data_IF_811487291051
#
_entry.id   IF_811487291051
#
_cell.length_a   1.000
_cell.length_b   1.000
_cell.length_c   1.000
_cell.angle_alpha   90.00
_cell.angle_beta   90.00
_cell.angle_gamma   90.00
#
_symmetry.space_group_name_H-M   'P 1'
#
loop_
_entity.id
_entity.type
_entity.pdbx_description
1 polymer ?
#
# COMPACT_ATOMS: atom_id res chain seq x y z
N UNK A 1 -10.17 -8.89 -6.67
CA UNK A 1 -10.31 -7.95 -7.39
C UNK A 1 -9.80 -8.69 -8.67
N UNK A 2 -10.20 -7.62 -9.49
CA UNK A 2 -9.71 -7.80 -11.15
C UNK A 2 -9.45 -6.46 -11.76
N UNK A 3 -7.68 -6.03 -12.46
CA UNK A 3 -8.30 -5.06 -13.17
C UNK A 3 -7.14 -5.15 -14.48
N UNK A 4 -7.35 -4.11 -15.24
CA UNK A 4 -6.58 -4.26 -16.41
C UNK A 4 -5.67 -3.08 -16.35
N UNK A 5 -4.62 -3.17 -16.72
CA UNK A 5 -3.12 -2.34 -16.44
C UNK A 5 -2.72 -1.98 -18.07
N UNK A 6 -2.74 -0.33 -18.19
CA UNK A 6 -2.00 0.17 -19.16
C UNK A 6 -1.20 1.14 -19.09
N UNK A 7 0.25 1.00 -19.38
CA UNK A 7 1.32 1.92 -19.44
C UNK A 7 2.01 2.90 -20.59
N UNK A 8 2.40 3.43 -20.25
CA UNK A 8 2.78 4.40 -21.68
C UNK A 8 4.01 5.13 -20.59
N UNK A 9 5.01 5.17 -20.35
CA UNK A 9 6.08 5.89 -19.98
C UNK A 9 5.91 6.49 -18.49
N UNK A 10 5.81 7.08 -17.96
CA UNK A 10 5.20 7.91 -16.75
C UNK A 10 3.58 8.00 -16.87
N UNK A 11 3.02 7.34 -18.07
CA UNK A 11 0.96 7.44 -17.61
C UNK A 11 1.12 6.06 -17.34
N UNK A 12 -0.15 5.74 -16.82
CA UNK A 12 -0.79 4.54 -16.65
C UNK A 12 -2.00 4.71 -15.90
N UNK A 13 -2.91 3.73 -16.23
CA UNK A 13 -3.87 3.68 -16.07
C UNK A 13 -4.34 2.36 -15.88
N UNK A 14 -5.28 1.86 -14.40
CA UNK A 14 -5.50 0.99 -13.85
C UNK A 14 -7.35 0.50 -13.89
N UNK A 15 -8.06 0.52 -14.67
CA UNK A 15 -9.08 -0.16 -15.33
C UNK A 15 -9.80 -1.75 -14.15
N UNK A 16 -10.53 -1.16 -13.35
CA UNK A 16 -11.46 -2.29 -11.93
C UNK A 16 -12.60 -2.72 -12.70
N UNK A 17 -12.13 -4.24 -13.10
CA UNK A 17 -12.79 -5.00 -13.94
C UNK A 17 -14.13 -6.01 -12.85
N UNK A 18 -13.29 -6.28 -12.29
CA UNK A 18 -14.24 -6.63 -10.52
C UNK A 18 -13.71 -6.02 -8.99
N UNK A 19 -14.35 -5.84 -7.94
CA UNK A 19 -13.60 -5.21 -6.53
C UNK A 19 -15.00 -6.02 -5.35
N UNK A 20 -14.72 -6.47 -4.83
CA UNK A 20 -15.81 -6.30 -3.20
C UNK A 20 -15.06 -5.10 -2.43
N UNK A 21 -14.18 -4.22 -3.14
CA UNK A 21 -13.71 -2.85 -2.32
C UNK A 21 -14.43 -1.90 -1.95
N UNK A 22 -15.62 -1.78 -1.53
CA UNK A 22 -16.49 -0.52 -1.86
C UNK A 22 -15.63 1.45 -2.53
N UNK A 23 -14.35 1.05 -1.80
CA UNK A 23 -13.39 2.48 -2.40
C UNK A 23 -13.54 2.27 -3.86
N UNK A 24 -13.03 0.97 -4.25
CA UNK A 24 -12.69 1.02 -5.28
C UNK A 24 -13.64 -0.72 -6.64
N UNK A 25 -14.72 0.70 -6.83
CA UNK A 25 -16.28 -0.29 -7.41
C UNK A 25 -15.77 -1.00 -8.62
N UNK A 26 -16.36 -2.02 -8.80
CA UNK A 26 -16.00 -2.17 -10.89
C UNK A 26 -16.47 -1.02 -11.01
N UNK A 27 -15.91 -0.54 -12.44
CA UNK A 27 -15.99 0.24 -13.71
C UNK A 27 -15.04 1.85 -13.11
N UNK A 28 -14.71 1.62 -11.85
CA UNK A 28 -13.65 2.34 -11.51
C UNK A 28 -12.54 2.30 -12.14
N UNK A 29 -11.53 3.80 -11.92
CA UNK A 29 -10.27 3.51 -12.72
C UNK A 29 -9.07 4.53 -12.23
N UNK A 30 -8.14 4.38 -11.63
CA UNK A 30 -7.24 4.68 -11.47
C UNK A 30 -6.18 5.02 -12.89
N UNK A 31 -5.82 6.84 -12.79
CA UNK A 31 -4.97 7.29 -13.85
C UNK A 31 -3.78 7.96 -12.90
N UNK A 32 -2.44 7.63 -13.31
CA UNK A 32 -1.20 8.97 -13.21
C UNK A 32 -0.23 9.03 -14.47
N UNK A 33 -0.05 10.18 -14.15
CA UNK A 33 0.49 10.54 -15.34
C UNK A 33 2.11 11.43 -15.09
N UNK A 34 2.08 10.89 -13.67
CA UNK A 34 3.63 11.85 -13.43
C UNK A 34 4.80 10.76 -12.57
N UNK A 35 4.43 9.19 -13.06
CA UNK A 35 5.32 8.00 -12.43
C UNK A 35 4.77 7.55 -11.49
N UNK A 36 3.42 7.79 -11.28
CA UNK A 36 2.89 7.11 -10.29
C UNK A 36 3.26 8.20 -8.93
N UNK A 37 3.55 9.42 -9.29
CA UNK A 37 3.26 10.13 -7.73
C UNK A 37 2.64 10.79 -7.59
N UNK A 38 1.35 11.25 -8.52
CA UNK A 38 -0.10 11.85 -8.37
C UNK A 38 -0.86 10.56 -9.21
N UNK A 39 -1.74 9.96 -7.81
CA UNK A 39 -2.81 9.18 -8.68
C UNK A 39 -4.20 9.70 -8.24
N UNK A 40 -5.24 9.42 -9.41
CA UNK A 40 -6.37 10.09 -9.41
C UNK A 40 -7.39 8.37 -9.42
N UNK A 41 -7.90 8.60 -8.26
CA UNK A 41 -9.20 7.48 -8.65
C UNK A 41 -10.73 8.19 -9.16
N UNK A 42 -10.90 7.71 -10.26
CA UNK A 42 -12.30 8.02 -11.09
C UNK A 42 -13.18 6.91 -11.00
N UNK A 43 -14.06 7.67 -10.44
CA UNK A 43 -15.54 7.56 -10.99
C UNK A 43 -16.61 8.07 -11.59
N UNK A 44 -16.67 7.12 -12.95
CA UNK A 44 -17.36 7.51 -14.30
C UNK A 44 -18.87 7.59 -14.05
N UNK A 45 -19.25 7.12 -12.99
CA UNK A 45 -20.73 6.81 -12.95
C UNK A 45 -21.27 8.05 -12.13
N UNK A 46 -20.43 8.47 -11.03
CA UNK A 46 -20.51 9.73 -10.32
C UNK A 46 -20.33 10.99 -10.73
N UNK A 47 -19.07 10.65 -11.79
CA UNK A 47 -18.74 12.06 -12.54
C UNK A 47 -17.94 12.59 -11.51
N UNK A 48 -17.26 11.87 -10.76
CA UNK A 48 -16.21 12.30 -9.75
C UNK A 48 -15.05 11.45 -9.83
N UNK A 49 -13.78 12.58 -9.24
CA UNK A 49 -12.70 11.61 -9.01
C UNK A 49 -11.68 12.26 -7.39
N UNK A 50 -11.57 11.52 -6.96
CA UNK A 50 -10.51 11.54 -6.17
C UNK A 50 -8.81 11.48 -6.43
N UNK A 51 -8.09 12.84 -5.86
CA UNK A 51 -6.61 12.66 -5.71
C UNK A 51 -5.65 12.34 -5.02
N UNK A 52 -4.85 11.95 -5.25
CA UNK A 52 -3.88 11.06 -4.01
C UNK A 52 -2.58 11.71 -4.64
N UNK A 53 -1.74 12.52 -3.77
CA UNK A 53 -0.54 12.73 -3.47
C UNK A 53 0.32 11.81 -2.54
N UNK A 54 1.02 10.67 -2.93
CA UNK A 54 1.26 10.01 -1.58
C UNK A 54 2.09 10.54 -0.74
N UNK A 55 3.07 11.33 -1.47
CA UNK A 55 3.96 12.33 -0.62
C UNK A 55 3.62 13.41 0.41
N UNK A 56 2.47 14.17 -0.50
CA UNK A 56 1.43 15.01 0.33
C UNK A 56 1.04 14.39 1.47
N UNK A 57 0.03 13.28 1.32
CA UNK A 57 -0.59 12.23 2.07
C UNK A 57 -0.04 11.83 3.60
N UNK A 58 1.34 11.66 3.08
CA UNK A 58 2.39 10.75 4.23
C UNK A 58 2.97 11.85 5.00
N UNK A 59 3.85 13.03 4.42
CA UNK A 59 3.94 14.78 5.08
C UNK A 59 3.09 14.81 6.00
N UNK A 60 1.66 14.91 5.45
CA UNK A 60 0.54 15.25 6.53
C UNK A 60 0.21 14.49 7.78
N UNK A 61 0.23 13.16 7.08
CA UNK A 61 0.14 12.09 8.59
C UNK A 61 1.27 12.43 9.08
N UNK A 62 2.48 12.66 8.95
CA UNK A 62 3.54 12.84 9.70
C UNK A 62 3.81 14.41 10.58
N UNK A 63 3.18 15.20 9.77
CA UNK A 63 2.80 16.64 10.62
C UNK A 63 1.44 16.13 11.88
N UNK A 64 0.72 15.71 11.30
CA UNK A 64 -0.42 15.40 11.96
C UNK A 64 0.53 14.70 13.53
N UNK A 65 0.97 13.33 13.13
CA UNK A 65 1.62 12.90 13.82
C UNK A 65 2.24 13.64 15.28
N UNK A 66 2.82 14.71 14.66
CA UNK A 66 4.25 15.38 15.33
C UNK A 66 3.51 16.74 15.82
N UNK A 67 1.67 16.80 15.44
CA UNK A 67 1.37 17.83 16.28
C UNK A 67 0.23 17.38 17.26
N UNK A 68 0.07 15.54 17.65
CA UNK A 68 -0.47 15.24 18.23
C UNK A 68 0.40 15.04 19.35
N UNK A 69 1.42 15.27 19.61
CA UNK A 69 2.21 14.65 19.96
C UNK A 69 2.24 15.17 21.80
N UNK A 70 1.62 14.33 22.70
CA UNK A 70 1.47 14.24 23.86
C UNK A 70 0.25 13.88 23.77
N UNK A 71 -0.95 13.15 23.26
CA UNK A 71 -1.73 12.84 22.73
C UNK A 71 -2.03 11.28 22.25
N UNK A 72 -0.97 11.32 21.39
CA UNK A 72 -0.81 10.20 20.53
C UNK A 72 0.48 9.56 19.78
N UNK A 73 1.39 9.09 20.89
CA UNK A 73 2.84 8.92 19.80
C UNK A 73 2.90 7.01 19.38
N UNK A 74 3.75 7.58 17.95
CA UNK A 74 3.88 6.49 17.46
C UNK A 74 5.48 6.12 17.58
N UNK A 75 5.72 5.22 17.96
CA UNK A 75 7.42 4.59 17.82
C UNK A 75 7.33 3.45 17.31
N UNK A 76 8.42 3.67 15.96
CA UNK A 76 8.96 1.93 15.37
C UNK A 76 10.39 1.50 15.37
N UNK A 77 10.15 0.57 15.87
CA UNK A 77 11.97 -0.11 15.99
C UNK A 77 12.01 -0.88 15.53
N UNK A 78 12.92 -1.60 15.81
CA UNK A 78 13.90 -2.79 15.75
C UNK A 78 13.62 -3.39 14.51
N UNK A 79 13.57 -2.18 13.32
CA UNK A 79 13.37 -2.88 11.41
C UNK A 79 14.40 -4.06 11.51
N UNK A 80 13.95 -4.94 10.91
CA UNK A 80 14.92 -6.24 10.29
C UNK A 80 14.35 -6.82 8.76
N UNK A 81 15.22 -7.06 8.02
CA UNK A 81 15.38 -7.07 6.57
C UNK A 81 16.30 -8.20 6.62
N UNK A 82 15.43 -9.61 6.10
CA UNK A 82 15.65 -10.52 6.02
C UNK A 82 15.43 -11.11 4.50
N UNK A 83 16.69 -11.21 3.96
CA UNK A 83 16.42 -12.17 2.70
C UNK A 83 16.05 -14.02 2.96
N UNK A 84 14.94 -14.28 2.98
CA UNK A 84 15.06 -15.56 3.51
C UNK A 84 15.77 -16.93 2.31
N UNK A 85 15.17 -16.64 1.05
CA UNK A 85 15.23 -17.45 0.02
C UNK A 85 15.11 -16.10 -1.24
N UNK A 86 16.63 -17.00 -2.44
CA UNK A 86 16.53 -16.00 -3.59
C UNK A 86 16.81 -17.40 -4.99
N UNK A 87 16.56 -16.89 -5.70
CA UNK A 87 17.22 -18.00 -7.09
C UNK A 87 16.28 -17.87 -8.03
N UNK A 88 16.76 -19.00 -9.46
CA UNK A 88 15.62 -19.00 -10.08
C UNK A 88 13.99 -19.29 -9.49
N UNK A 89 12.97 -18.55 -9.91
CA UNK A 89 11.99 -18.62 -9.77
C UNK A 89 10.75 -19.83 -11.15
N UNK A 90 9.93 -20.07 -10.43
CA UNK A 90 9.20 -20.84 -11.59
C UNK A 90 8.87 -20.06 -12.75
N UNK A 91 8.64 -20.28 -14.15
CA UNK A 91 8.03 -19.75 -15.34
C UNK A 91 6.79 -19.20 -15.04
N UNK A 92 6.73 -17.70 -15.31
CA UNK A 92 5.21 -17.20 -15.77
C UNK A 92 4.73 -16.45 -16.56
N UNK A 93 4.01 -17.29 -17.35
CA UNK A 93 3.09 -16.71 -18.54
C UNK A 93 4.00 -16.83 -19.71
N UNK A 94 5.32 -17.82 -19.55
CA UNK A 94 6.30 -18.29 -20.30
C UNK A 94 7.45 -17.37 -19.81
N UNK A 95 7.67 -16.59 -19.38
CA UNK A 95 8.74 -16.41 -19.41
C UNK A 95 9.55 -16.65 -17.99
N UNK A 96 10.69 -16.90 -18.16
CA UNK A 96 11.57 -16.98 -16.61
C UNK A 96 11.75 -15.62 -16.02
N UNK A 97 11.48 -16.56 -14.38
CA UNK A 97 11.46 -15.64 -13.39
C UNK A 97 12.68 -15.58 -12.51
N UNK A 98 13.41 -14.64 -11.40
CA UNK A 98 13.90 -14.64 -10.45
C UNK A 98 12.85 -14.83 -9.33
N UNK A 99 13.21 -15.57 -8.49
CA UNK A 99 12.20 -15.85 -7.20
C UNK A 99 13.20 -15.32 -5.91
N UNK A 100 12.07 -14.15 -5.46
CA UNK A 100 12.91 -13.62 -4.59
C UNK A 100 11.71 -13.73 -3.12
N UNK A 101 12.47 -14.13 -1.65
CA UNK A 101 11.83 -14.12 -0.48
C UNK A 101 12.72 -13.57 0.36
N UNK A 102 11.32 -12.63 1.29
CA UNK A 102 12.31 -11.47 1.99
C UNK A 102 11.27 -11.60 3.28
N UNK A 103 11.13 -11.16 4.51
CA UNK A 103 10.83 -10.84 5.64
C UNK A 103 11.12 -9.84 5.90
N UNK A 104 10.35 -8.70 6.47
CA UNK A 104 10.57 -7.58 7.44
C UNK A 104 9.72 -7.86 8.43
N UNK A 105 10.50 -7.66 9.68
CA UNK A 105 9.77 -7.40 10.84
C UNK A 105 9.90 -6.10 11.38
N UNK A 106 9.33 -5.80 12.32
CA UNK A 106 8.98 -4.30 12.97
C UNK A 106 8.61 -4.72 14.46
N UNK A 107 8.59 -3.42 15.11
CA UNK A 107 7.61 -3.56 16.42
C UNK A 107 6.94 -1.17 16.09
N UNK A 108 6.12 -1.54 16.65
CA UNK A 108 5.39 -0.72 16.77
C UNK A 108 4.89 -0.70 18.10
N UNK A 109 5.43 0.76 18.88
CA UNK A 109 4.49 1.08 20.02
C UNK A 109 3.54 2.54 19.94
N UNK A 110 2.50 2.35 19.92
CA UNK A 110 1.59 3.25 20.07
C UNK A 110 0.99 3.77 21.43
N UNK A 111 1.33 5.41 21.97
CA UNK A 111 1.15 5.72 23.20
C UNK A 111 0.00 6.67 23.17
N UNK A 112 -1.04 6.08 23.79
CA UNK A 112 -2.49 7.11 23.68
C UNK A 112 -2.75 7.87 25.36
N UNK A 113 -2.71 8.99 25.70
CA UNK A 113 -2.96 9.33 26.44
C UNK A 113 -2.01 8.81 27.19
N UNK A 114 -0.98 8.07 27.51
CA UNK A 114 0.00 8.08 28.53
C UNK A 114 -0.23 6.31 28.29
N UNK A 115 -1.16 5.64 27.98
CA UNK A 115 -1.66 3.97 27.96
C UNK A 115 -0.77 3.87 26.67
N UNK A 116 0.47 2.87 27.06
CA UNK A 116 1.12 2.42 25.98
C UNK A 116 1.06 0.78 25.42
N UNK A 117 0.62 0.33 24.39
CA UNK A 117 0.08 -0.65 23.48
C UNK A 117 1.59 -0.85 22.20
N UNK A 118 1.76 -2.12 22.67
CA UNK A 118 2.76 -2.78 21.56
C UNK A 118 2.23 -3.62 20.47
N UNK A 119 3.14 -3.41 19.37
CA UNK A 119 2.39 -4.19 18.31
C UNK A 119 3.86 -5.35 17.59
N UNK A 120 3.90 -6.02 17.43
CA UNK A 120 4.87 -6.49 16.46
C UNK A 120 4.31 -7.67 15.12
N UNK A 121 4.51 -6.65 14.11
CA UNK A 121 4.46 -6.90 12.46
C UNK A 121 5.63 -7.94 12.23
N UNK A 122 5.03 -8.84 11.35
CA UNK A 122 6.11 -9.43 10.49
C UNK A 122 5.41 -9.41 9.13
N UNK A 123 6.31 -9.09 7.52
CA UNK A 123 5.45 -9.30 6.84
C UNK A 123 6.66 -10.21 5.98
N UNK A 124 6.12 -11.54 5.27
CA UNK A 124 6.90 -11.84 4.01
C UNK A 124 6.29 -11.59 2.91
N UNK A 125 7.05 -11.34 2.05
CA UNK A 125 6.80 -11.11 0.45
C UNK A 125 8.04 -12.29 -0.11
N UNK A 126 7.10 -12.73 -0.33
CA UNK A 126 7.57 -13.96 -2.22
C UNK A 126 7.16 -13.17 -3.51
N UNK A 127 8.26 -13.12 -4.12
CA UNK A 127 7.82 -12.41 -5.67
C UNK A 127 8.95 -13.31 -6.41
N UNK A 128 8.07 -13.16 -8.45
CA UNK A 128 8.58 -13.95 -9.25
C UNK A 128 8.67 -12.52 -10.23
N UNK A 129 9.81 -12.63 -10.50
CA UNK A 129 10.29 -11.10 -10.97
C UNK A 129 10.80 -11.86 -11.93
N UNK A 130 10.25 -11.34 -13.58
CA UNK A 130 10.69 -11.17 -14.59
C UNK A 130 11.76 -10.00 -15.00
N UNK A 131 12.67 -10.91 -15.89
CA UNK A 131 13.44 -9.22 -16.46
C UNK A 131 12.84 -9.19 -18.10
N UNK A 132 12.06 -7.95 -17.54
CA UNK A 132 11.96 -7.73 -18.71
C UNK A 132 12.46 -5.65 -19.05
N UNK A 133 12.87 -5.28 -20.24
CA UNK A 133 13.76 -4.33 -20.49
C UNK A 133 12.95 -2.94 -20.09
N UNK A 134 13.65 -2.02 -19.06
CA UNK A 134 12.90 -1.12 -18.08
C UNK A 134 13.00 0.09 -19.18
N UNK A 135 13.10 0.43 -20.11
CA UNK A 135 13.22 1.97 -21.42
C UNK A 135 11.00 1.99 -20.75
N UNK A 136 10.64 0.80 -20.68
CA UNK A 136 9.19 0.61 -20.38
C UNK A 136 8.80 0.58 -18.56
N UNK A 137 9.52 1.06 -17.74
CA UNK A 137 9.28 0.99 -16.37
C UNK A 137 8.17 1.05 -15.94
N UNK A 138 7.56 0.28 -14.91
CA UNK A 138 6.53 0.53 -14.64
C UNK A 138 6.17 1.67 -13.60
N UNK A 139 6.51 2.58 -13.28
CA UNK A 139 6.71 3.68 -12.50
C UNK A 139 5.81 3.46 -11.61
N UNK A 140 4.61 3.20 -11.91
CA UNK A 140 3.68 2.73 -11.09
C UNK A 140 3.63 2.19 -9.91
N UNK A 141 4.23 0.68 -10.31
CA UNK A 141 4.55 -0.29 -9.72
C UNK A 141 5.84 -0.02 -8.53
N UNK A 142 7.09 0.45 -9.42
CA UNK A 142 8.36 0.28 -8.81
C UNK A 142 8.72 1.98 -8.94
N UNK A 143 7.99 2.79 -7.57
CA UNK A 143 8.19 3.62 -7.35
C UNK A 143 10.32 3.90 -7.28
N UNK A 144 10.78 4.84 -8.30
CA UNK A 144 12.53 4.53 -8.10
C UNK A 144 13.27 5.23 -6.22
N UNK A 145 11.60 6.19 -6.18
CA UNK A 145 11.91 6.73 -4.81
C UNK A 145 11.36 6.51 -3.69
N UNK A 146 11.49 6.01 -2.35
CA UNK A 146 10.50 5.61 -1.26
C UNK A 146 10.33 6.64 -1.21
N UNK A 147 8.50 6.76 -0.56
CA UNK A 147 7.71 8.25 -0.56
C UNK A 147 8.21 7.96 1.37
N UNK A 148 8.63 9.54 1.50
CA UNK A 148 8.85 10.02 2.52
C UNK A 148 7.56 10.41 3.35
N UNK A 149 7.78 10.48 4.80
CA UNK A 149 6.86 10.93 5.66
C UNK A 149 6.97 12.31 6.45
N UNK A 150 8.67 12.27 6.53
CA UNK A 150 9.36 13.63 7.20
C UNK A 150 9.16 12.58 8.36
N UNK A 151 9.39 11.90 9.19
CA UNK A 151 9.56 11.22 10.18
C UNK A 151 10.48 9.93 9.99
N UNK A 152 11.87 10.33 10.26
CA UNK A 152 13.05 9.32 10.43
C UNK A 152 12.55 7.81 10.50
N UNK A 153 12.35 7.47 11.56
CA UNK A 153 12.31 6.15 11.80
C UNK A 153 11.29 5.58 10.90
N UNK A 154 9.79 6.16 10.22
CA UNK A 154 8.76 5.04 9.77
C UNK A 154 10.21 5.61 8.27
N UNK A 155 10.47 6.63 8.01
CA UNK A 155 10.79 6.60 6.87
C UNK A 155 12.52 5.55 6.53
N UNK A 156 12.82 5.45 7.51
CA UNK A 156 13.94 4.35 7.71
C UNK A 156 13.12 2.69 7.26
N UNK A 157 12.29 2.41 7.78
CA UNK A 157 11.17 1.47 7.65
C UNK A 157 10.60 1.32 6.12
N UNK A 158 10.51 2.83 5.68
CA UNK A 158 9.85 2.82 4.31
C UNK A 158 11.38 2.19 3.12
N UNK A 159 12.12 3.16 3.90
CA UNK A 159 13.10 2.77 2.53
C UNK A 159 13.48 1.39 2.25
N UNK A 160 13.60 0.28 3.99
CA UNK A 160 14.49 -0.83 3.74
C UNK A 160 13.00 -1.79 3.04
N UNK A 161 12.14 -1.27 3.10
CA UNK A 161 10.91 -2.10 2.35
C UNK A 161 10.97 -1.63 0.60
N UNK A 162 11.56 -1.01 0.47
CA UNK A 162 11.07 -0.40 -1.28
C UNK A 162 12.60 -0.50 -1.76
N UNK A 163 13.56 -1.45 -1.25
CA UNK A 163 14.94 -1.93 -1.82
C UNK A 163 14.39 -3.15 -2.83
N UNK A 164 13.16 -2.91 -3.56
CA UNK A 164 12.98 -3.74 -4.80
C UNK A 164 13.48 -4.32 -5.49
N UNK A 165 14.01 -5.58 -6.32
CA UNK A 165 15.07 -5.83 -7.04
C UNK A 165 14.35 -5.57 -8.74
N UNK A 166 15.12 -5.00 -8.91
CA UNK A 166 15.37 -5.00 -11.08
C UNK A 166 13.81 -5.82 -11.38
N UNK A 167 13.20 -5.52 -12.09
CA UNK A 167 12.23 -6.33 -12.89
C UNK A 167 11.10 -5.59 -12.86
N UNK A 168 9.94 -7.07 -13.49
CA UNK A 168 8.68 -6.77 -13.27
C UNK A 168 8.06 -7.93 -12.56
N UNK A 169 7.28 -7.89 -11.33
CA UNK A 169 6.76 -8.96 -10.48
C UNK A 169 5.34 -9.51 -11.05
N UNK A 170 6.11 -10.82 -11.93
CA UNK A 170 4.64 -11.50 -12.29
C UNK A 170 4.18 -11.86 -11.13
N UNK A 171 4.07 -12.12 -10.00
CA UNK A 171 3.52 -12.93 -9.17
C UNK A 171 3.76 -12.32 -7.98
N UNK A 172 3.04 -11.67 -7.00
CA UNK A 172 3.54 -10.91 -5.81
C UNK A 172 2.48 -12.43 -4.55
N UNK A 173 3.23 -12.50 -3.21
CA UNK A 173 2.40 -13.37 -1.95
C UNK A 173 3.11 -12.44 -0.92
N UNK A 174 2.04 -11.11 -0.11
CA UNK A 174 2.62 -11.00 1.13
C UNK A 174 1.80 -11.33 1.77
N UNK A 175 2.34 -12.20 2.92
CA UNK A 175 1.76 -12.85 4.10
C UNK A 175 2.30 -11.78 5.20
N UNK A 176 1.09 -10.94 5.85
CA UNK A 176 1.48 -10.18 7.33
C UNK A 176 0.96 -10.85 8.65
N UNK A 177 1.61 -11.15 9.30
CA UNK A 177 1.21 -11.36 10.64
C UNK A 177 1.66 -10.34 11.66
N UNK A 178 0.64 -10.03 12.23
CA UNK A 178 0.40 -8.44 12.85
C UNK A 178 0.18 -9.02 14.81
N UNK A 179 0.92 -9.40 15.61
CA UNK A 179 0.59 -9.67 17.03
C UNK A 179 0.79 -8.59 17.66
N UNK A 180 -0.41 -8.42 18.75
CA UNK A 180 -0.74 -7.33 19.93
C UNK A 180 -0.30 -8.01 21.25
N UNK A 181 0.62 -7.31 21.75
CA UNK A 181 1.50 -7.48 23.21
C UNK A 181 0.45 -7.03 24.01
N UNK A 182 0.44 -8.18 25.35
CA UNK A 182 0.03 -7.53 26.41
C UNK A 182 0.69 -6.48 27.61
N UNK A 183 0.72 -6.07 28.28
CA UNK A 183 1.50 -5.32 29.33
C UNK A 183 2.81 -6.07 29.58
N UNK A 184 2.85 -7.30 29.84
CA UNK A 184 3.90 -8.45 29.81
C UNK A 184 5.13 -8.83 29.09
N UNK A 185 4.34 -8.22 27.97
CA UNK A 185 5.13 -8.70 26.49
C UNK A 185 4.52 -9.54 25.88
N UNK A 186 3.49 -10.89 26.13
CA UNK A 186 2.79 -12.09 26.18
C UNK A 186 1.61 -11.43 24.68
N UNK A 187 2.13 -12.36 23.56
CA UNK A 187 0.68 -12.33 22.48
C UNK A 187 -0.39 -12.31 23.32
N UNK A 188 -1.16 -11.51 23.08
CA UNK A 188 -2.28 -11.11 23.10
C UNK A 188 -3.88 -11.82 22.35
N UNK A 189 -3.21 -11.39 21.18
CA UNK A 189 -3.88 -11.09 19.74
C UNK A 189 -2.89 -11.88 18.46
N UNK A 190 -3.07 -12.19 17.67
CA UNK A 190 -2.83 -12.51 16.57
C UNK A 190 -3.97 -12.27 14.96
N UNK A 191 -3.03 -11.93 13.85
CA UNK A 191 -4.03 -11.62 12.98
C UNK A 191 -3.14 -12.05 12.04
N UNK A 192 -3.80 -13.07 10.92
CA UNK A 192 -2.56 -12.74 9.51
C UNK A 192 -3.67 -12.91 8.75
N UNK A 193 -2.99 -12.06 7.76
CA UNK A 193 -3.47 -11.55 6.19
C UNK A 193 -2.52 -11.99 5.64
N UNK A 194 -3.14 -12.17 3.86
CA UNK A 194 -2.62 -12.92 2.72
C UNK A 194 -3.07 -12.13 1.75
N UNK A 195 -2.22 -11.23 1.29
CA UNK A 195 -2.68 -10.55 -0.23
C UNK A 195 -1.65 -11.45 -1.36
N UNK A 196 -2.00 -12.08 -2.43
CA UNK A 196 -1.75 -12.20 -3.54
C UNK A 196 -2.16 -11.71 -4.72
N UNK A 197 -0.98 -11.05 -5.47
CA UNK A 197 -1.40 -10.49 -6.80
C UNK A 197 -0.36 -11.69 -7.80
N UNK A 198 -1.32 -11.68 -9.49
CA UNK A 198 -0.73 -12.21 -10.08
C UNK A 198 -1.40 -11.42 -11.30
N UNK A 199 -0.39 -11.35 -12.63
CA UNK A 199 -0.25 -11.05 -13.52
C UNK A 199 -0.36 -12.24 -14.73
N UNK A 200 -2.18 -12.37 -15.33
CA UNK A 200 -2.44 -13.38 -15.63
C UNK A 200 -2.47 -13.19 -17.73
N UNK A 201 -1.94 -11.87 -17.86
CA UNK A 201 -1.65 -11.67 -19.07
C UNK A 201 -0.83 -10.34 -19.41
N UNK A 202 0.59 -10.56 -20.41
CA UNK A 202 1.62 -9.56 -20.28
C UNK A 202 1.60 -9.41 -22.20
N UNK A 203 1.04 -7.97 -22.27
CA UNK A 203 1.24 -7.59 -24.00
C UNK A 203 1.63 -6.63 -24.14
N UNK A 204 2.43 -6.51 -25.31
CA UNK A 204 2.75 -4.97 -25.75
C UNK A 204 1.86 -4.45 -26.51
N UNK A 205 0.85 -3.62 -26.28
CA UNK A 205 0.06 -3.06 -27.01
C UNK A 205 -0.02 -1.81 -27.40
N UNK A 206 -0.92 -0.93 -28.57
CA UNK A 206 -0.88 0.68 -29.07
C UNK A 206 -1.58 0.98 -27.95
N UNK A 207 -0.81 1.99 -27.32
CA UNK A 207 -1.86 2.71 -26.07
C UNK A 207 -2.30 4.24 -26.53
N UNK A 208 -2.23 4.90 -27.76
CA UNK A 208 -2.27 5.86 -28.35
C UNK A 208 -4.25 6.18 -28.19
N UNK A 209 -4.80 5.41 -27.87
CA UNK A 209 -6.17 5.40 -27.66
C UNK A 209 -6.58 5.61 -26.33
N UNK A 210 -5.85 5.37 -25.26
CA UNK A 210 -6.08 5.59 -23.95
C UNK A 210 -6.30 6.82 -23.26
N UNK A 211 -6.75 6.95 -22.92
CA UNK A 211 -6.95 8.24 -21.63
C UNK A 211 -6.33 8.09 -20.67
N UNK A 212 -4.96 8.87 -19.91
CA UNK A 212 -4.73 8.52 -19.05
C UNK A 212 -4.70 10.03 -17.96
N UNK A 213 -6.25 10.60 -18.70
CA UNK A 213 -6.34 11.75 -17.37
C UNK A 213 -7.81 11.66 -17.02
N UNK A 214 -8.15 12.49 -15.96
CA UNK A 214 -9.60 12.74 -15.63
C UNK A 214 -10.38 13.46 -16.45
N UNK A 215 -11.62 13.09 -17.10
CA UNK A 215 -12.09 13.56 -17.98
C UNK A 215 -12.81 15.32 -17.35
N UNK A 216 -12.96 16.16 -18.41
CA UNK A 216 -13.07 17.41 -18.60
C UNK A 216 -14.50 16.59 -17.39
N UNK A 217 -14.65 18.08 -16.52
CA UNK A 217 -16.04 18.56 -15.73
C UNK A 217 -16.34 17.46 -14.44
N UNK A 218 -15.63 16.38 -14.32
CA UNK A 218 -15.89 15.93 -13.22
C UNK A 218 -15.39 16.71 -11.79
N UNK A 219 -15.97 16.27 -10.69
CA UNK A 219 -16.17 17.11 -9.56
C UNK A 219 -14.66 16.11 -8.63
N UNK A 220 -13.89 17.18 -8.40
CA UNK A 220 -13.04 16.53 -6.88
C UNK A 220 -13.58 16.07 -5.75
N UNK A 221 -13.68 15.20 -5.23
CA UNK A 221 -14.82 14.89 -3.94
C UNK A 221 -13.28 14.11 -3.18
N UNK A 222 -13.19 14.43 -1.65
CA UNK A 222 -12.38 13.92 -0.64
C UNK A 222 -12.38 12.28 -0.23
N UNK A 223 -11.36 11.88 -0.96
CA UNK A 223 -11.58 10.28 -0.44
C UNK A 223 -11.60 9.62 0.99
N UNK A 224 -13.00 8.93 0.65
CA UNK A 224 -13.95 8.42 1.91
C UNK A 224 -12.71 7.64 2.53
N UNK A 225 -11.94 7.72 3.28
CA UNK A 225 -11.67 6.07 3.92
C UNK A 225 -12.30 5.64 4.70
N UNK A 226 -13.11 3.96 3.97
CA UNK A 226 -13.97 3.49 5.19
C UNK A 226 -13.37 2.92 6.21
N UNK A 227 -14.09 3.56 7.62
CA UNK A 227 -13.37 3.82 8.98
C UNK A 227 -13.19 5.20 9.72
N UNK A 228 -13.03 6.56 8.68
CA UNK A 228 -13.25 7.48 9.06
C UNK A 228 -14.44 8.57 9.00
N UNK A 229 -15.59 8.05 8.89
CA UNK A 229 -16.75 8.48 9.00
C UNK A 229 -17.46 8.10 9.96
N UNK A 230 -17.89 9.07 11.12
CA UNK A 230 -18.51 9.27 12.13
C UNK A 230 -19.46 8.18 12.34
N UNK A 231 -19.63 6.94 11.57
CA UNK A 231 -20.86 5.81 12.02
C UNK A 231 -20.44 4.68 12.65
N UNK A 232 -20.48 4.85 13.90
CA UNK A 232 -20.48 3.13 14.57
C UNK A 232 -19.98 2.08 14.17
N UNK A 233 -19.03 2.16 13.39
CA UNK A 233 -18.44 0.35 12.92
C UNK A 233 -17.21 0.58 13.27
N UNK A 234 -16.90 0.43 13.95
CA UNK A 234 -15.14 -0.57 14.41
C UNK A 234 -13.67 0.71 14.11
N UNK A 235 -14.13 1.72 14.52
CA UNK A 235 -12.68 2.56 15.00
C UNK A 235 -11.93 1.52 15.77
N UNK A 236 -10.94 1.70 15.72
CA UNK A 236 -10.23 0.76 17.00
C UNK A 236 -9.85 1.71 18.60
N UNK A 237 -10.25 2.61 18.28
CA UNK A 237 -10.32 3.68 18.86
C UNK A 237 -11.49 3.99 20.33
N UNK A 238 -12.43 3.12 19.21
CA UNK A 238 -14.08 3.33 19.92
C UNK A 238 -14.19 2.69 21.72
N UNK A 239 -13.27 1.38 21.49
CA UNK A 239 -13.19 0.64 22.77
C UNK A 239 -12.49 1.45 23.48
N UNK A 240 -11.92 2.61 23.61
CA UNK A 240 -10.76 3.19 24.56
C UNK A 240 -11.96 4.50 25.14
N UNK A 241 -12.80 4.57 25.05
CA UNK A 241 -13.78 5.55 25.84
C UNK A 241 -14.93 5.20 26.41
N UNK A 242 -15.40 3.45 26.15
CA UNK A 242 -16.53 3.14 27.27
C UNK A 242 -16.15 3.18 28.46
N UNK A 243 -16.76 4.66 28.98
CA UNK A 243 -16.76 4.76 30.21
C UNK A 243 -17.86 4.09 30.97
N UNK A 244 -17.34 2.97 31.84
CA UNK A 244 -18.43 2.08 32.60
C UNK A 244 -19.15 3.12 33.93
N UNK A 245 -19.92 3.35 33.46
CA UNK A 245 -21.15 4.56 34.24
C UNK A 245 -21.75 2.97 35.12
N UNK A 246 -22.25 3.56 36.37
CA UNK A 246 -22.65 2.43 37.63
C UNK A 246 -23.81 2.51 37.39
#
# INVERSE_FOLDING_TARGET
>A
MTAEVWIDQEKGRIEIRSSANPILPAGSYIVTQDGGRTFFLVDPEAETYSRFDVNAMLGAAGAMLDSLGGVVDFEFSQPQIEVLDEGAGDEVLGMSTRYLKQRVTYDMTIKVLGMKRSQQAESTTEMWIADIDSEHQIGMWLRTEPPRTGNAQLDEVIAAQSDFPEGVPLRTRTTTVSRQMNRKGEVKNESTSVVEMRVTSFEEVDTSGIDYSVPAGFAEVPMMVPGATDEEGGNPLSGLFKRDGG
#
